data_IF_891320592595
#
_entry.id   IF_891320592595
#
_cell.length_a   1.000
_cell.length_b   1.000
_cell.length_c   1.000
_cell.angle_alpha   90.00
_cell.angle_beta   90.00
_cell.angle_gamma   90.00
#
_symmetry.space_group_name_H-M   'P 1'
#
loop_
_entity.id
_entity.type
_entity.pdbx_description
1 polymer ?
#
# COMPACT_ATOMS: atom_id res chain seq x y z
N UNK A 1 12.23 2.77 -16.30
CA UNK A 1 12.54 3.98 -15.83
C UNK A 1 11.01 4.54 -15.94
N UNK A 2 10.25 4.10 -17.32
CA UNK A 2 9.32 4.43 -17.28
C UNK A 2 7.73 3.78 -16.17
N UNK A 3 8.08 2.75 -15.73
CA UNK A 3 7.06 2.07 -15.11
C UNK A 3 7.51 2.43 -13.56
N UNK A 4 8.27 3.00 -12.79
CA UNK A 4 8.70 3.51 -11.60
C UNK A 4 8.07 5.06 -11.54
N UNK A 5 8.33 5.97 -12.70
CA UNK A 5 7.47 7.05 -12.87
C UNK A 5 5.75 6.57 -13.07
N UNK A 6 5.60 6.09 -13.34
CA UNK A 6 4.22 5.93 -13.94
C UNK A 6 3.51 5.52 -12.07
N UNK A 7 4.28 4.85 -11.60
CA UNK A 7 3.96 4.48 -10.11
C UNK A 7 3.89 5.32 -9.53
N UNK A 8 4.94 6.36 -9.23
CA UNK A 8 5.39 7.02 -8.30
C UNK A 8 4.22 8.39 -8.59
N UNK A 9 3.96 8.55 -10.06
CA UNK A 9 2.89 9.59 -10.33
C UNK A 9 1.60 9.06 -9.87
N UNK A 10 1.05 8.14 -9.40
CA UNK A 10 -0.35 7.52 -10.03
C UNK A 10 -0.85 6.78 -8.99
N UNK A 11 0.09 5.97 -8.15
CA UNK A 11 0.15 5.37 -7.27
C UNK A 11 0.69 5.47 -6.06
N UNK A 12 1.75 6.21 -5.52
CA UNK A 12 1.94 6.53 -4.57
C UNK A 12 1.21 7.30 -3.66
N UNK A 13 1.08 7.29 -2.41
CA UNK A 13 0.62 7.55 -1.12
C UNK A 13 1.34 7.85 -0.09
N UNK A 14 1.22 9.21 1.13
CA UNK A 14 1.94 9.08 2.43
C UNK A 14 1.68 7.67 3.19
N UNK A 15 0.27 6.91 2.61
CA UNK A 15 0.28 5.56 3.98
C UNK A 15 1.29 4.33 2.75
N UNK A 16 1.21 4.29 1.27
CA UNK A 16 2.28 3.26 0.26
C UNK A 16 1.56 3.20 -0.45
N UNK A 17 2.38 2.92 -1.59
CA UNK A 17 1.21 2.34 -2.81
C UNK A 17 -0.23 1.69 -3.36
N UNK A 18 -0.81 2.81 -3.78
CA UNK A 18 -2.40 1.53 -4.31
C UNK A 18 -2.11 0.69 -5.55
N UNK A 19 -2.69 -0.51 -5.62
CA UNK A 19 -2.50 -1.03 -6.26
C UNK A 19 -3.34 -1.13 -7.47
N UNK A 20 -4.27 -0.12 -7.33
CA UNK A 20 -4.58 0.63 -8.37
C UNK A 20 -5.59 2.11 -8.28
N UNK A 21 -5.52 3.06 -9.25
CA UNK A 21 -5.71 4.68 -9.48
C UNK A 21 -6.21 4.60 -10.85
N UNK A 22 -7.05 5.34 -10.65
CA UNK A 22 -8.14 5.52 -9.57
C UNK A 22 -8.93 4.11 -9.65
N UNK A 23 -9.59 4.75 -8.14
CA UNK A 23 -10.30 3.85 -7.46
C UNK A 23 -12.10 3.81 -8.16
N UNK A 24 -12.02 2.41 -8.48
CA UNK A 24 -13.63 2.06 -9.63
C UNK A 24 -14.21 2.67 -8.72
N UNK A 25 -15.89 3.69 -9.06
CA UNK A 25 -16.91 4.57 -8.04
C UNK A 25 -17.50 3.52 -8.97
N UNK A 26 -18.33 2.84 -10.10
CA UNK A 26 -19.13 2.07 -10.48
C UNK A 26 -18.98 0.94 -10.93
N UNK A 27 -19.80 -0.75 -10.67
CA UNK A 27 -19.94 -1.73 -11.86
C UNK A 27 -18.62 -1.38 -12.88
N UNK A 28 -18.11 -2.10 -13.52
CA UNK A 28 -17.55 -2.20 -14.81
C UNK A 28 -17.42 -3.60 -14.87
N UNK A 29 -18.73 -4.33 -15.58
CA UNK A 29 -19.22 -5.90 -15.61
C UNK A 29 -18.12 -6.22 -16.92
N UNK A 30 -17.37 -5.82 -17.66
CA UNK A 30 -16.21 -6.43 -18.25
C UNK A 30 -14.88 -6.53 -17.72
N UNK A 31 -14.76 -6.09 -16.12
CA UNK A 31 -13.70 -6.11 -15.48
C UNK A 31 -14.66 -6.85 -13.99
N UNK A 32 -15.40 -6.84 -13.33
CA UNK A 32 -15.87 -8.30 -12.49
C UNK A 32 -16.18 -7.08 -11.33
N UNK A 33 -16.76 -8.28 -9.96
CA UNK A 33 -17.01 -7.65 -8.92
C UNK A 33 -16.05 -6.49 -7.88
N UNK A 34 -14.45 -7.04 -8.16
CA UNK A 34 -13.43 -5.58 -7.69
C UNK A 34 -14.31 -4.67 -7.68
N UNK A 35 -14.68 -4.05 -8.95
CA UNK A 35 -15.60 -2.47 -9.21
C UNK A 35 -16.41 -1.85 -8.05
N UNK A 36 -16.90 -3.23 -7.75
CA UNK A 36 -18.22 -2.53 -6.74
C UNK A 36 -18.14 -2.68 -5.59
N UNK A 37 -16.97 -2.43 -4.84
CA UNK A 37 -16.27 -2.86 -4.12
C UNK A 37 -15.72 -0.49 -3.40
N UNK A 38 -16.38 -0.45 -2.29
CA UNK A 38 -16.42 1.21 -1.79
C UNK A 38 -14.82 1.59 -2.45
N UNK A 39 -14.60 2.72 -3.21
CA UNK A 39 -13.45 3.33 -3.63
C UNK A 39 -11.86 3.08 -2.89
N UNK A 40 -11.21 2.52 -2.89
CA UNK A 40 -10.05 2.55 -1.77
C UNK A 40 -10.46 1.77 -0.84
N UNK A 41 -11.39 0.47 -0.59
CA UNK A 41 -11.04 -0.52 0.29
C UNK A 41 -10.92 -1.89 -0.61
N UNK A 42 -9.84 -2.81 0.20
CA UNK A 42 -9.27 -3.69 -0.23
C UNK A 42 -8.75 -3.99 -2.00
N UNK A 43 -9.53 -4.94 -2.30
CA UNK A 43 -8.43 -4.66 -4.04
C UNK A 43 -9.39 -3.13 -4.99
N UNK A 44 -10.31 -2.62 -4.83
CA UNK A 44 -10.70 -1.94 -5.59
C UNK A 44 -9.64 0.16 -4.67
N UNK A 45 -8.34 -0.31 -5.22
CA UNK A 45 -7.19 0.94 -5.23
C UNK A 45 -7.01 1.04 -3.69
N UNK A 46 -6.90 0.28 -2.74
CA UNK A 46 -6.12 0.75 -1.53
C UNK A 46 -5.12 0.42 -1.08
N UNK A 47 -4.47 0.75 -0.58
CA UNK A 47 -2.72 0.68 -0.24
C UNK A 47 -2.95 -1.05 0.56
N UNK A 48 -3.00 -2.12 -0.71
CA UNK A 48 -3.24 -3.45 -0.35
C UNK A 48 -1.97 -4.03 -0.05
N UNK A 49 -1.27 -3.39 1.22
CA UNK A 49 -0.18 -3.88 1.71
C UNK A 49 0.72 -4.99 1.18
N UNK A 50 0.07 -6.24 0.46
CA UNK A 50 0.74 -7.50 -0.40
C UNK A 50 1.27 -7.01 -1.35
N UNK A 51 0.23 -6.28 -2.28
CA UNK A 51 0.63 -6.44 -3.97
C UNK A 51 2.02 -5.11 -3.16
N UNK A 52 1.74 -3.67 -2.07
CA UNK A 52 2.88 -3.32 -2.10
C UNK A 52 3.90 -4.12 -1.68
N UNK A 53 4.04 -4.77 -1.18
CA UNK A 53 5.41 -5.83 -0.95
C UNK A 53 5.69 -6.34 -1.64
N UNK A 54 5.36 -7.01 -2.96
CA UNK A 54 5.86 -7.50 -4.48
C UNK A 54 6.45 -6.44 -4.73
N UNK A 55 6.07 -5.57 -5.03
CA UNK A 55 6.39 -3.94 -5.28
C UNK A 55 7.88 -3.81 -4.71
N UNK A 56 8.01 -3.32 -3.56
CA UNK A 56 9.40 -3.37 -2.60
C UNK A 56 9.85 -4.32 -3.26
N UNK A 57 9.53 -5.40 -3.35
CA UNK A 57 10.74 -6.63 -3.41
C UNK A 57 11.46 -6.52 -4.43
N UNK A 58 10.34 -6.21 -5.44
CA UNK A 58 11.09 -6.34 -7.21
C UNK A 58 11.65 -5.03 -7.40
N UNK A 59 12.19 -3.40 -6.30
CA UNK A 59 12.73 -2.74 -6.39
C UNK A 59 14.26 -3.04 -5.30
N UNK A 60 14.26 -3.79 -4.81
CA UNK A 60 15.54 -4.67 -4.42
C UNK A 60 16.18 -5.31 -5.33
N UNK A 61 15.23 -5.87 -6.32
CA UNK A 61 16.23 -6.85 -6.99
C UNK A 61 16.90 -6.05 -8.40
N UNK A 62 16.35 -4.61 -8.29
CA UNK A 62 16.90 -3.88 -9.36
C UNK A 62 17.63 -2.66 -9.20
N UNK A 63 18.07 -2.76 -7.22
CA UNK A 63 19.03 -2.10 -7.13
C UNK A 63 18.46 -0.64 -6.60
N UNK A 64 17.09 -0.28 -6.74
CA UNK A 64 16.28 1.23 -5.90
C UNK A 64 16.10 0.62 -4.93
N UNK A 65 17.05 1.05 -4.04
CA UNK A 65 17.21 1.07 -2.56
C UNK A 65 16.32 1.81 -1.76
N UNK A 66 16.60 2.91 -2.03
CA UNK A 66 15.90 4.60 -1.10
C UNK A 66 14.30 4.32 -1.90
N UNK A 67 14.10 3.55 -3.02
CA UNK A 67 12.70 3.39 -3.23
C UNK A 67 12.05 2.22 -2.26
N UNK A 68 12.66 1.98 -2.57
CA UNK A 68 11.79 0.45 -1.61
C UNK A 68 11.92 0.81 0.05
N UNK A 69 12.94 1.38 0.55
CA UNK A 69 13.05 1.73 1.39
C UNK A 69 12.10 2.92 2.34
N UNK A 70 10.98 3.93 1.22
CA UNK A 70 10.54 4.69 1.19
C UNK A 70 9.25 4.07 1.59
N UNK A 71 8.79 2.89 0.82
CA UNK A 71 7.43 1.50 0.57
C UNK A 71 7.45 1.03 1.93
N UNK A 72 8.67 0.48 1.92
CA UNK A 72 8.99 -0.31 4.09
C UNK A 72 8.32 0.56 5.11
N UNK A 73 8.98 1.97 4.90
CA UNK A 73 8.94 2.80 5.67
C UNK A 73 7.29 3.03 5.69
N UNK A 74 6.46 3.30 4.61
CA UNK A 74 5.34 3.79 4.70
C UNK A 74 4.04 2.58 4.99
N UNK A 75 4.89 1.73 5.05
CA UNK A 75 3.92 0.62 5.47
C UNK A 75 3.93 0.34 7.31
N UNK A 76 4.72 0.95 8.10
CA UNK A 76 4.80 1.26 9.40
C UNK A 76 4.21 2.50 9.94
N UNK A 77 3.04 2.28 10.56
CA UNK A 77 2.34 3.58 11.04
C UNK A 77 3.32 4.11 12.36
N UNK A 78 2.86 6.11 12.25
CA UNK A 78 4.06 6.49 13.27
C UNK A 78 4.70 7.11 12.10
N UNK A 79 6.25 7.92 12.77
CA UNK A 79 6.30 8.38 13.88
C UNK A 79 5.13 8.93 14.66
N UNK A 80 4.69 10.26 13.59
CA UNK A 80 3.83 11.42 13.93
C UNK A 80 2.21 10.96 14.17
N UNK A 81 1.91 11.90 15.33
CA UNK A 81 0.50 11.67 15.71
C UNK A 81 -0.51 11.22 15.03
N UNK A 82 -0.12 12.32 14.08
CA UNK A 82 -1.28 12.45 12.77
C UNK A 82 -1.75 11.00 12.55
N UNK A 83 -0.15 10.89 11.94
CA UNK A 83 -0.01 9.03 11.03
C UNK A 83 -1.07 8.35 11.92
N UNK A 84 -0.31 7.97 13.35
CA UNK A 84 -1.07 7.20 14.04
C UNK A 84 -2.55 7.21 14.65
N UNK A 85 -3.02 8.68 14.41
CA UNK A 85 -4.92 8.51 14.28
C UNK A 85 -5.20 8.35 13.30
N UNK A 86 -5.01 8.50 12.12
CA UNK A 86 -5.44 8.79 10.88
C UNK A 86 -5.29 7.47 10.32
N UNK A 87 -4.19 6.32 10.71
CA UNK A 87 -4.64 5.28 10.04
C UNK A 87 -5.29 4.25 11.57
N UNK A 88 -5.46 4.87 12.48
CA UNK A 88 -6.16 4.47 13.89
C UNK A 88 -5.86 2.46 14.11
N UNK A 89 -4.22 2.41 14.36
CA UNK A 89 -3.81 1.10 14.51
C UNK A 89 -2.54 0.91 15.44
N UNK A 90 -2.68 0.45 16.12
CA UNK A 90 -1.43 0.36 17.09
C UNK A 90 -0.46 -0.46 16.21
N UNK A 91 0.95 0.22 16.07
CA UNK A 91 2.10 0.12 15.21
C UNK A 91 2.26 -1.72 15.64
N UNK A 92 1.82 -2.68 16.30
CA UNK A 92 2.24 -3.87 16.58
C UNK A 92 1.79 -5.14 15.44
N UNK A 93 1.32 -4.36 14.36
CA UNK A 93 1.20 -5.26 13.02
C UNK A 93 1.04 -4.91 11.55
N UNK A 94 1.42 -5.43 10.80
CA UNK A 94 0.90 -4.64 9.47
C UNK A 94 -0.55 -5.72 9.02
N UNK A 95 -1.55 -4.28 8.83
CA UNK A 95 -2.75 -4.73 8.29
C UNK A 95 -3.00 -5.35 6.85
N UNK A 96 -4.23 -6.08 6.55
CA UNK A 96 -3.94 -6.74 5.38
C UNK A 96 -3.62 -5.70 4.12
N UNK A 97 -4.66 -4.10 4.26
CA UNK A 97 -4.52 -2.95 3.89
C UNK A 97 -4.81 -1.76 4.54
N UNK A 98 -4.48 -0.42 4.13
CA UNK A 98 -4.68 0.49 4.63
C UNK A 98 -5.37 1.32 3.27
N UNK A 99 -6.82 2.15 4.01
CA UNK A 99 -8.00 2.67 2.67
C UNK A 99 -6.71 3.68 1.60
N UNK A 100 -6.99 3.47 0.15
CA UNK A 100 -6.52 4.16 -0.93
C UNK A 100 -7.09 5.02 -1.04
N UNK A 101 -7.54 5.44 -2.78
CA UNK A 101 -8.43 6.55 -3.04
C UNK A 101 -7.98 8.02 -2.36
N UNK A 102 -6.98 8.15 -2.31
CA UNK A 102 -6.14 9.42 -1.75
C UNK A 102 -6.69 10.77 -2.30
N UNK A 103 -6.39 10.88 -3.62
CA UNK A 103 -6.69 11.77 -4.28
C UNK A 103 -8.77 11.98 -4.25
N UNK A 104 -8.89 10.81 -4.72
CA UNK A 104 -10.81 10.93 -4.46
C UNK A 104 -11.42 10.89 -3.33
N UNK A 105 -10.85 10.39 -2.09
CA UNK A 105 -11.24 10.56 -0.84
C UNK A 105 -10.52 10.81 0.48
N UNK A 106 -9.47 11.30 0.44
CA UNK A 106 -8.68 11.97 1.29
C UNK A 106 -8.95 12.12 2.79
N UNK A 107 -10.21 12.51 3.49
CA UNK A 107 -10.35 11.91 4.93
C UNK A 107 -9.75 10.49 5.25
N UNK A 108 -10.32 9.65 4.50
CA UNK A 108 -10.25 8.19 5.14
C UNK A 108 -9.33 7.38 4.42
N UNK A 109 -8.05 8.60 3.50
CA UNK A 109 -7.11 7.59 3.25
C UNK A 109 -6.16 7.32 4.26
N UNK A 110 -5.16 5.83 3.97
CA UNK A 110 -4.74 5.67 5.64
C UNK A 110 -5.06 4.67 6.40
N UNK A 111 -6.44 4.70 6.62
CA UNK A 111 -7.06 3.69 7.95
C UNK A 111 -7.25 2.60 7.41
N UNK A 112 -6.43 2.14 8.49
CA UNK A 112 -6.44 0.69 8.48
C UNK A 112 -7.37 -0.19 8.59
N UNK A 113 -7.91 -1.44 7.73
CA UNK A 113 -8.37 -2.48 7.70
C UNK A 113 -8.40 -3.31 9.22
N UNK A 114 -7.46 -2.89 9.70
CA UNK A 114 -7.08 -3.99 11.61
C UNK A 114 -7.28 -5.19 11.25
N UNK A 115 -6.95 -5.82 9.96
CA UNK A 115 -6.82 -7.32 9.79
C UNK A 115 -5.75 -7.58 9.81
N UNK A 116 -4.89 -8.02 10.50
CA UNK A 116 -3.41 -9.03 11.07
C UNK A 116 -3.43 -10.16 10.21
N UNK A 117 -4.50 -10.27 9.38
CA UNK A 117 -4.23 -12.13 8.85
C UNK A 117 -3.76 -11.24 7.01
N UNK A 118 -2.78 -11.56 7.17
CA UNK A 118 -1.90 -11.09 5.61
C UNK A 118 -0.91 -12.19 5.04
N UNK A 119 -0.76 -12.08 4.27
CA UNK A 119 0.78 -12.85 3.52
C UNK A 119 1.43 -12.00 3.32
N UNK A 120 1.64 -10.76 3.25
CA UNK A 120 2.43 -8.96 3.39
C UNK A 120 3.83 -9.71 4.64
N UNK A 121 3.17 -10.24 5.89
CA UNK A 121 4.60 -10.17 6.46
C UNK A 121 5.57 -10.55 5.99
N UNK A 122 5.30 -12.03 5.05
CA UNK A 122 6.37 -12.80 4.96
C UNK A 122 7.06 -12.55 3.73
N UNK A 123 6.52 -11.69 3.07
CA UNK A 123 7.28 -11.02 1.71
C UNK A 123 8.10 -9.60 2.63
N UNK A 124 7.36 -8.73 3.19
CA UNK A 124 8.17 -7.68 4.20
C UNK A 124 9.67 -8.59 4.83
N UNK A 125 9.17 -9.79 5.72
CA UNK A 125 10.00 -10.29 6.02
C UNK A 125 11.43 -10.52 5.18
N UNK A 126 11.79 -10.89 4.15
CA UNK A 126 11.95 -11.68 3.38
C UNK A 126 12.91 -10.12 2.83
N UNK A 127 12.46 -9.08 2.12
CA UNK A 127 12.95 -7.88 2.11
C UNK A 127 13.59 -7.14 3.01
N UNK A 128 13.60 -7.08 4.14
CA UNK A 128 13.94 -6.46 5.39
C UNK A 128 15.71 -7.56 5.15
N UNK A 129 15.30 -8.98 5.44
CA UNK A 129 16.59 -9.86 5.45
C UNK A 129 17.21 -9.86 4.33
N UNK A 130 16.89 -10.00 3.10
CA UNK A 130 17.62 -10.24 1.80
C UNK A 130 17.80 -9.50 1.30
N UNK A 131 17.03 -8.47 1.39
CA UNK A 131 17.24 -6.74 0.89
C UNK A 131 17.75 -5.41 1.29
N UNK A 132 17.08 -5.19 2.15
CA UNK A 132 17.66 -4.04 3.24
C UNK A 132 18.89 -4.36 3.65
N UNK A 133 19.12 -5.85 4.69
CA UNK A 133 20.51 -5.68 5.19
C UNK A 133 21.22 -6.65 4.21
N UNK A 134 21.33 -7.32 3.62
CA UNK A 134 21.78 -8.51 2.68
C UNK A 134 22.66 -9.27 2.89
#
# INVERSE_FOLDING_TARGET
>A
AALLEAVREQLHTPYGPVMLAPAYTHMRDDVGRLTQKWPGAAENGAVYNHAAAFYLYSLYQIGEADRAWEILRALLPGPTREDVLQRGHLPVSLPNYYRGAWHQYPRTAGRSSQLFNTGTVAWVYRCVLEGLFG
#
